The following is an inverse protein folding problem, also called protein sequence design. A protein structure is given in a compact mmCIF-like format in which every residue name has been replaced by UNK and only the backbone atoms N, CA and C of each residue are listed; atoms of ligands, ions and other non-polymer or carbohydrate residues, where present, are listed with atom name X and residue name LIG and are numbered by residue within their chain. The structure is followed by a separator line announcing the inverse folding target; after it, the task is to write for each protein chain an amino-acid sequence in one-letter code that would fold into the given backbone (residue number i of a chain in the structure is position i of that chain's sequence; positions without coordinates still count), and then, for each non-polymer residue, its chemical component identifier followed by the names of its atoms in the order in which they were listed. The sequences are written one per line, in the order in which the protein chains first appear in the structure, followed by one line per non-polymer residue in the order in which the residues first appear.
data_IF_796879650633
#
_entry.id   IF_796879650633
#
_cell.length_a   1.000
_cell.length_b   1.000
_cell.length_c   1.000
_cell.angle_alpha   90.00
_cell.angle_beta   90.00
_cell.angle_gamma   90.00
#
_symmetry.space_group_name_H-M   'P 1'
#
loop_
_entity.id
_entity.type
_entity.pdbx_description
1 polymer ?
2 non-polymer ?
3 non-polymer ?
4 non-polymer ?
5 non-polymer ?
6 non-polymer ?
7 water ?
#
# COMPACT_ATOMS: atom_id res chain seq x y z
N UNK A 1 -10.63 15.64 -0.06
CA UNK A 1 -10.37 15.71 1.39
C UNK A 1 -9.54 14.53 1.85
N UNK A 2 -9.67 14.21 3.13
CA UNK A 2 -8.80 13.23 3.81
C UNK A 2 -8.88 11.87 3.09
N UNK A 3 -10.09 11.40 2.76
CA UNK A 3 -10.24 10.03 2.21
C UNK A 3 -9.65 9.98 0.80
N UNK A 4 -9.85 11.05 0.02
CA UNK A 4 -9.21 11.10 -1.30
C UNK A 4 -7.69 11.15 -1.12
N UNK A 5 -7.19 11.89 -0.13
CA UNK A 5 -5.72 11.98 0.09
C UNK A 5 -5.13 10.59 0.33
N UNK A 6 -5.85 9.72 1.04
CA UNK A 6 -5.39 8.33 1.27
C UNK A 6 -5.21 7.64 -0.09
N UNK A 7 -6.20 7.76 -0.98
CA UNK A 7 -6.14 7.20 -2.35
C UNK A 7 -4.99 7.80 -3.16
N UNK A 8 -4.78 9.11 -3.10
CA UNK A 8 -3.63 9.76 -3.79
C UNK A 8 -2.31 9.17 -3.27
N UNK A 9 -2.14 9.10 -1.96
CA UNK A 9 -0.84 8.63 -1.43
C UNK A 9 -0.63 7.17 -1.83
N UNK A 10 -1.67 6.35 -1.63
CA UNK A 10 -1.62 4.91 -1.99
C UNK A 10 -1.30 4.71 -3.48
N UNK A 11 -1.74 5.60 -4.36
CA UNK A 11 -1.45 5.49 -5.80
C UNK A 11 0.03 5.62 -6.10
N UNK A 12 0.86 6.20 -5.22
CA UNK A 12 2.33 6.25 -5.47
C UNK A 12 3.03 6.13 -4.12
N UNK A 13 2.67 5.12 -3.35
CA UNK A 13 2.95 5.11 -1.89
C UNK A 13 4.46 5.03 -1.60
N UNK A 14 5.20 4.25 -2.39
CA UNK A 14 6.68 4.14 -2.25
C UNK A 14 7.29 5.55 -2.35
N UNK A 15 6.96 6.35 -3.37
CA UNK A 15 7.62 7.66 -3.54
C UNK A 15 7.16 8.61 -2.40
N UNK A 16 5.87 8.70 -2.14
CA UNK A 16 5.35 9.57 -1.05
C UNK A 16 5.98 9.16 0.29
N UNK A 17 6.03 7.88 0.61
CA UNK A 17 6.52 7.38 1.91
C UNK A 17 7.99 7.80 2.08
N UNK A 18 8.84 7.58 1.06
CA UNK A 18 10.26 8.00 1.13
C UNK A 18 10.35 9.53 1.24
N UNK A 19 9.65 10.28 0.40
CA UNK A 19 9.80 11.76 0.37
C UNK A 19 9.31 12.38 1.69
N UNK A 20 8.26 11.85 2.32
CA UNK A 20 7.76 12.40 3.61
C UNK A 20 8.70 12.00 4.74
N UNK A 21 9.15 10.75 4.77
CA UNK A 21 10.03 10.28 5.83
C UNK A 21 11.38 11.01 5.76
N UNK A 22 11.86 11.30 4.56
CA UNK A 22 13.11 12.08 4.40
C UNK A 22 12.83 13.50 4.90
N UNK A 23 11.67 14.06 4.57
CA UNK A 23 11.32 15.44 4.99
C UNK A 23 11.40 15.48 6.51
N UNK A 24 10.87 14.45 7.17
CA UNK A 24 10.87 14.29 8.63
C UNK A 24 12.34 14.24 9.11
N UNK A 25 13.16 13.33 8.54
CA UNK A 25 14.55 13.16 9.05
C UNK A 25 15.41 14.39 8.78
N UNK A 26 15.13 15.18 7.72
CA UNK A 26 15.91 16.40 7.41
C UNK A 26 15.42 17.58 8.29
N UNK A 27 14.11 17.67 8.58
CA UNK A 27 13.56 18.72 9.46
C UNK A 27 14.03 18.49 10.90
N UNK A 28 14.19 17.25 11.35
CA UNK A 28 14.46 16.84 12.76
C UNK A 28 15.65 15.88 12.80
N UNK A 29 16.86 16.40 12.49
CA UNK A 29 18.04 15.55 12.36
C UNK A 29 18.29 14.72 13.62
N UNK A 30 17.93 15.25 14.82
CA UNK A 30 18.18 14.50 16.09
C UNK A 30 17.35 13.22 16.05
N UNK A 31 16.31 13.14 15.22
CA UNK A 31 15.43 11.93 15.11
C UNK A 31 16.20 10.75 14.52
N UNK A 32 17.29 10.98 13.79
CA UNK A 32 18.13 9.89 13.22
C UNK A 32 18.72 9.05 14.38
N UNK A 33 18.71 9.57 15.61
CA UNK A 33 19.20 8.88 16.83
C UNK A 33 18.45 7.57 17.11
N UNK A 34 17.20 7.41 16.66
CA UNK A 34 16.41 6.15 16.80
C UNK A 34 16.77 5.16 15.69
N UNK A 35 17.64 5.54 14.75
CA UNK A 35 17.88 4.75 13.50
C UNK A 35 19.35 4.33 13.42
N UNK A 36 20.30 5.23 13.66
CA UNK A 36 21.78 4.99 13.75
C UNK A 36 22.39 4.75 12.36
N UNK A 37 21.99 3.64 11.72
CA UNK A 37 22.39 3.22 10.35
C UNK A 37 22.14 4.33 9.31
N UNK A 38 21.33 5.35 9.62
CA UNK A 38 20.91 6.41 8.65
C UNK A 38 21.87 7.60 8.65
N UNK A 39 22.65 7.75 9.72
CA UNK A 39 23.57 8.90 9.96
C UNK A 39 24.58 9.01 8.81
N UNK A 40 24.97 10.25 8.48
CA UNK A 40 26.00 10.57 7.47
C UNK A 40 25.68 10.06 6.10
N UNK A 41 24.39 9.97 5.75
CA UNK A 41 23.94 9.52 4.42
C UNK A 41 23.00 10.57 3.82
N UNK A 42 23.18 10.87 2.54
CA UNK A 42 22.30 11.75 1.75
C UNK A 42 20.99 10.98 1.52
N UNK A 43 19.97 11.73 1.14
CA UNK A 43 18.65 11.18 0.79
C UNK A 43 18.79 10.04 -0.21
N UNK A 44 19.57 10.21 -1.29
CA UNK A 44 19.68 9.22 -2.40
C UNK A 44 20.32 7.94 -1.85
N UNK A 45 21.28 8.07 -0.93
CA UNK A 45 21.94 6.93 -0.26
C UNK A 45 20.90 6.21 0.61
N UNK A 46 20.19 6.96 1.48
CA UNK A 46 19.15 6.41 2.39
C UNK A 46 18.20 5.57 1.56
N UNK A 47 17.83 6.12 0.39
CA UNK A 47 16.96 5.52 -0.64
C UNK A 47 17.67 4.31 -1.28
N UNK A 48 18.90 3.96 -0.84
CA UNK A 48 19.60 2.73 -1.28
C UNK A 48 19.96 1.83 -0.09
N UNK A 49 19.41 2.06 1.10
CA UNK A 49 19.62 1.19 2.30
C UNK A 49 18.35 0.37 2.54
N UNK A 50 18.43 -0.96 2.42
CA UNK A 50 17.25 -1.87 2.36
C UNK A 50 16.30 -1.62 3.54
N UNK A 51 16.82 -1.43 4.76
CA UNK A 51 15.99 -1.25 6.00
C UNK A 51 15.29 0.12 5.98
N UNK A 52 15.82 1.11 5.25
CA UNK A 52 15.09 2.38 4.97
C UNK A 52 13.88 2.14 4.08
N UNK A 53 14.08 1.62 2.88
CA UNK A 53 13.00 1.43 1.89
C UNK A 53 11.89 0.56 2.46
N UNK A 54 12.26 -0.45 3.24
CA UNK A 54 11.33 -1.54 3.70
C UNK A 54 10.47 -0.96 4.81
N UNK A 55 11.13 -0.39 5.82
CA UNK A 55 10.52 0.18 7.04
C UNK A 55 9.70 1.44 6.72
N UNK A 56 10.17 2.29 5.79
CA UNK A 56 9.39 3.47 5.35
C UNK A 56 8.13 2.99 4.63
N UNK A 57 8.22 2.00 3.75
CA UNK A 57 7.00 1.56 3.02
C UNK A 57 6.01 0.97 4.06
N UNK A 58 6.51 0.26 5.07
CA UNK A 58 5.64 -0.41 6.07
C UNK A 58 5.03 0.61 7.03
N UNK A 59 5.75 1.68 7.38
CA UNK A 59 5.20 2.86 8.10
C UNK A 59 3.97 3.38 7.34
N UNK A 60 4.09 3.60 6.04
CA UNK A 60 3.06 4.30 5.23
C UNK A 60 1.95 3.28 4.92
N UNK A 61 2.28 2.01 4.71
CA UNK A 61 1.20 1.00 4.50
C UNK A 61 0.29 1.03 5.73
N UNK A 62 0.86 0.99 6.92
CA UNK A 62 0.03 0.91 8.15
C UNK A 62 -0.59 2.28 8.43
N UNK A 63 0.13 3.38 8.20
CA UNK A 63 -0.44 4.72 8.50
C UNK A 63 -1.68 4.93 7.60
N UNK A 64 -1.63 4.51 6.35
CA UNK A 64 -2.81 4.66 5.47
C UNK A 64 -3.98 3.77 5.96
N UNK A 65 -3.72 2.59 6.51
CA UNK A 65 -4.82 1.75 7.07
C UNK A 65 -5.45 2.48 8.26
N UNK A 66 -4.61 3.00 9.14
CA UNK A 66 -5.08 3.70 10.36
C UNK A 66 -5.89 4.94 9.93
N UNK A 67 -5.41 5.70 8.94
CA UNK A 67 -6.16 6.84 8.38
C UNK A 67 -7.49 6.36 7.81
N UNK A 68 -7.48 5.23 7.10
CA UNK A 68 -8.67 4.70 6.41
C UNK A 68 -9.72 4.22 7.42
N UNK A 69 -9.28 3.71 8.55
CA UNK A 69 -10.18 3.19 9.59
C UNK A 69 -10.66 4.30 10.53
N UNK A 70 -10.11 5.51 10.41
CA UNK A 70 -10.45 6.68 11.22
C UNK A 70 -11.87 7.16 10.89
N UNK A 71 -12.52 7.77 11.85
CA UNK A 71 -13.75 8.56 11.62
C UNK A 71 -13.38 10.04 11.83
N UNK A 72 -13.61 10.89 10.83
CA UNK A 72 -13.41 12.35 10.98
C UNK A 72 -12.00 12.60 11.56
N UNK A 73 -11.00 11.89 11.04
CA UNK A 73 -9.58 12.05 11.39
C UNK A 73 -9.30 11.59 12.82
N UNK A 74 -10.19 10.78 13.42
CA UNK A 74 -9.99 10.21 14.78
C UNK A 74 -9.74 8.73 14.62
N UNK A 75 -8.51 8.27 14.94
CA UNK A 75 -8.13 6.88 14.69
C UNK A 75 -8.83 5.98 15.70
N UNK A 76 -8.97 4.70 15.35
CA UNK A 76 -9.50 3.67 16.26
C UNK A 76 -8.56 3.55 17.47
N UNK A 77 -9.10 3.45 18.67
CA UNK A 77 -8.29 3.13 19.87
C UNK A 77 -7.49 1.82 19.66
N UNK A 78 -8.09 0.79 19.07
CA UNK A 78 -7.38 -0.49 18.74
C UNK A 78 -6.13 -0.22 17.90
N UNK A 79 -6.17 0.73 16.96
CA UNK A 79 -5.01 1.00 16.08
C UNK A 79 -3.91 1.63 16.92
N UNK A 80 -4.28 2.51 17.84
CA UNK A 80 -3.33 3.16 18.76
C UNK A 80 -2.73 2.08 19.67
N UNK A 81 -3.56 1.23 20.29
CA UNK A 81 -3.05 0.12 21.14
C UNK A 81 -2.03 -0.66 20.32
N UNK A 82 -2.43 -1.14 19.13
CA UNK A 82 -1.54 -1.97 18.26
C UNK A 82 -0.20 -1.27 18.13
N UNK A 83 -0.20 0.02 17.79
CA UNK A 83 1.06 0.75 17.53
C UNK A 83 1.88 0.79 18.83
N UNK A 84 1.24 1.10 19.96
CA UNK A 84 1.98 1.30 21.25
C UNK A 84 2.76 0.02 21.55
N UNK A 85 2.09 -1.14 21.47
CA UNK A 85 2.62 -2.45 21.90
C UNK A 85 3.40 -3.12 20.76
N UNK A 86 3.92 -2.34 19.81
CA UNK A 86 4.94 -2.82 18.84
C UNK A 86 6.32 -2.78 19.54
N UNK A 87 6.96 -3.94 19.70
CA UNK A 87 8.27 -4.08 20.41
C UNK A 87 9.31 -3.12 19.80
N UNK A 88 9.29 -2.97 18.48
CA UNK A 88 10.18 -2.10 17.66
C UNK A 88 10.12 -0.64 18.12
N UNK A 89 8.96 -0.22 18.65
CA UNK A 89 8.72 1.18 19.11
C UNK A 89 8.99 1.34 20.62
N UNK A 90 9.66 0.38 21.27
CA UNK A 90 10.01 0.47 22.72
C UNK A 90 10.59 1.86 23.03
N UNK A 91 11.53 2.30 22.22
CA UNK A 91 12.23 3.59 22.39
C UNK A 91 11.30 4.79 22.43
N UNK A 92 10.18 4.77 21.72
CA UNK A 92 9.55 6.00 21.20
C UNK A 92 8.62 6.66 22.24
N UNK A 93 8.46 7.97 22.09
CA UNK A 93 7.45 8.80 22.80
C UNK A 93 6.54 9.45 21.76
N UNK A 94 5.46 10.10 22.19
CA UNK A 94 4.47 10.72 21.27
C UNK A 94 5.18 11.80 20.46
N UNK A 95 6.25 12.39 21.03
CA UNK A 95 7.10 13.40 20.39
C UNK A 95 7.62 12.95 19.04
N UNK A 96 8.04 11.68 18.93
CA UNK A 96 8.54 11.13 17.66
C UNK A 96 7.45 11.22 16.59
N UNK A 97 6.23 10.86 16.97
CA UNK A 97 5.02 10.82 16.08
C UNK A 97 4.56 12.23 15.73
N UNK A 98 4.54 13.14 16.71
CA UNK A 98 4.16 14.55 16.45
C UNK A 98 5.04 15.09 15.31
N UNK A 99 6.36 14.91 15.43
CA UNK A 99 7.33 15.48 14.46
C UNK A 99 7.10 14.88 13.08
N UNK A 100 6.85 13.59 12.99
CA UNK A 100 6.56 12.91 11.70
C UNK A 100 5.37 13.61 11.04
N UNK A 101 4.31 13.89 11.80
CA UNK A 101 3.09 14.54 11.24
C UNK A 101 3.34 16.01 10.94
N UNK A 102 4.16 16.74 11.70
CA UNK A 102 4.49 18.15 11.35
C UNK A 102 5.15 18.14 9.97
N UNK A 103 6.09 17.22 9.75
CA UNK A 103 6.82 17.16 8.46
C UNK A 103 5.85 16.74 7.35
N UNK A 104 4.98 15.76 7.58
CA UNK A 104 3.93 15.33 6.63
C UNK A 104 3.05 16.53 6.22
N UNK A 105 2.53 17.30 7.18
CA UNK A 105 1.63 18.43 6.87
C UNK A 105 2.41 19.50 6.06
N UNK A 106 3.62 19.80 6.47
CA UNK A 106 4.52 20.78 5.79
C UNK A 106 4.76 20.31 4.34
N UNK A 107 5.06 19.02 4.16
CA UNK A 107 5.26 18.40 2.82
C UNK A 107 4.00 18.62 1.95
N UNK A 108 2.82 18.36 2.51
CA UNK A 108 1.55 18.52 1.77
C UNK A 108 1.33 20.00 1.39
N UNK A 109 1.62 20.89 2.34
CA UNK A 109 1.47 22.37 2.19
C UNK A 109 2.38 22.88 1.06
N UNK A 110 3.57 22.31 0.90
CA UNK A 110 4.60 22.71 -0.11
C UNK A 110 4.38 21.99 -1.44
N UNK A 111 3.52 20.98 -1.48
CA UNK A 111 3.24 20.21 -2.71
C UNK A 111 2.43 21.09 -3.67
N UNK A 112 2.43 20.80 -4.95
CA UNK A 112 1.55 21.60 -5.82
C UNK A 112 0.09 21.13 -5.80
N UNK A 113 -0.26 20.22 -4.89
CA UNK A 113 -1.45 19.34 -4.95
C UNK A 113 -2.47 19.69 -3.85
N UNK A 114 -3.76 19.41 -4.12
CA UNK A 114 -4.91 19.84 -3.30
C UNK A 114 -5.11 18.88 -2.14
N UNK A 115 -4.03 18.53 -1.43
CA UNK A 115 -4.14 17.73 -0.18
C UNK A 115 -4.92 18.53 0.84
N UNK A 116 -5.70 17.85 1.67
CA UNK A 116 -6.43 18.48 2.79
C UNK A 116 -5.48 18.49 3.98
N UNK A 117 -4.52 19.43 3.99
CA UNK A 117 -3.42 19.44 4.97
C UNK A 117 -3.96 19.69 6.39
N UNK A 118 -5.03 20.45 6.52
CA UNK A 118 -5.60 20.66 7.87
C UNK A 118 -6.20 19.34 8.42
N UNK A 119 -6.79 18.47 7.62
CA UNK A 119 -7.23 17.13 8.06
C UNK A 119 -6.06 16.29 8.52
N UNK A 120 -4.94 16.31 7.80
CA UNK A 120 -3.76 15.52 8.21
C UNK A 120 -3.21 16.03 9.56
N UNK A 121 -3.23 17.34 9.74
CA UNK A 121 -2.74 17.98 10.97
C UNK A 121 -3.59 17.45 12.13
N UNK A 122 -4.92 17.42 11.96
CA UNK A 122 -5.82 16.93 13.03
C UNK A 122 -5.61 15.43 13.22
N UNK A 123 -5.46 14.69 12.14
CA UNK A 123 -5.16 13.24 12.21
C UNK A 123 -3.92 13.02 13.07
N UNK A 124 -2.85 13.76 12.81
CA UNK A 124 -1.58 13.58 13.56
C UNK A 124 -1.80 13.86 15.05
N UNK A 125 -2.48 14.96 15.38
CA UNK A 125 -2.79 15.32 16.80
C UNK A 125 -3.66 14.23 17.44
N UNK A 126 -4.66 13.71 16.72
CA UNK A 126 -5.65 12.77 17.29
C UNK A 126 -4.93 11.44 17.53
N UNK A 127 -4.03 11.07 16.61
CA UNK A 127 -3.25 9.84 16.77
C UNK A 127 -2.31 9.99 17.98
N UNK A 128 -1.64 11.12 18.12
CA UNK A 128 -0.76 11.38 19.30
C UNK A 128 -1.63 11.24 20.56
N UNK A 129 -2.81 11.84 20.59
CA UNK A 129 -3.70 11.73 21.78
C UNK A 129 -4.04 10.26 22.05
N UNK A 130 -4.44 9.51 21.01
CA UNK A 130 -4.83 8.09 21.12
C UNK A 130 -3.66 7.23 21.62
N UNK A 131 -2.45 7.49 21.11
CA UNK A 131 -1.24 6.73 21.50
C UNK A 131 -1.03 6.93 23.02
N UNK A 132 -1.07 8.18 23.48
CA UNK A 132 -0.96 8.53 24.92
C UNK A 132 -1.99 7.74 25.75
N UNK A 133 -3.27 7.80 25.37
CA UNK A 133 -4.37 7.07 26.06
C UNK A 133 -4.10 5.56 26.08
N UNK A 134 -3.43 5.02 25.05
CA UNK A 134 -3.19 3.58 24.87
C UNK A 134 -1.91 3.14 25.62
N UNK A 135 -1.11 4.09 26.07
CA UNK A 135 0.00 3.81 27.00
C UNK A 135 1.35 4.30 26.52
N UNK A 136 1.44 5.02 25.40
CA UNK A 136 2.77 5.50 24.93
C UNK A 136 3.20 6.63 25.85
N UNK A 137 4.49 6.73 26.18
CA UNK A 137 5.03 7.76 27.09
C UNK A 137 5.24 9.05 26.31
N UNK B 1 -11.57 -12.77 7.59
CA UNK B 1 -12.33 -12.95 6.31
C UNK B 1 -11.79 -12.01 5.25
N UNK B 2 -12.61 -11.71 4.26
CA UNK B 2 -12.21 -10.91 3.08
C UNK B 2 -11.71 -9.53 3.49
N UNK B 3 -12.47 -8.78 4.32
CA UNK B 3 -12.07 -7.42 4.78
C UNK B 3 -10.71 -7.45 5.49
N UNK B 4 -10.51 -8.42 6.38
CA UNK B 4 -9.21 -8.54 7.09
C UNK B 4 -8.14 -8.87 6.05
N UNK B 5 -8.44 -9.71 5.06
CA UNK B 5 -7.43 -10.10 4.05
C UNK B 5 -6.95 -8.84 3.31
N UNK B 6 -7.89 -7.97 2.93
CA UNK B 6 -7.51 -6.65 2.33
C UNK B 6 -6.50 -5.93 3.25
N UNK B 7 -6.73 -5.91 4.56
CA UNK B 7 -5.80 -5.25 5.49
C UNK B 7 -4.44 -5.99 5.51
N UNK B 8 -4.46 -7.31 5.54
CA UNK B 8 -3.22 -8.13 5.50
C UNK B 8 -2.41 -7.78 4.25
N UNK B 9 -3.02 -7.86 3.08
CA UNK B 9 -2.32 -7.57 1.79
C UNK B 9 -1.82 -6.13 1.82
N UNK B 10 -2.63 -5.17 2.23
CA UNK B 10 -2.22 -3.74 2.22
C UNK B 10 -1.03 -3.53 3.17
N UNK B 11 -0.97 -4.30 4.24
CA UNK B 11 0.10 -4.24 5.25
C UNK B 11 1.47 -4.44 4.61
N UNK B 12 1.55 -5.27 3.60
CA UNK B 12 2.84 -5.63 2.96
C UNK B 12 2.65 -5.70 1.45
N UNK B 13 2.08 -4.64 0.91
CA UNK B 13 1.41 -4.73 -0.41
C UNK B 13 2.43 -5.03 -1.52
N UNK B 14 3.58 -4.35 -1.51
CA UNK B 14 4.69 -4.52 -2.49
C UNK B 14 5.10 -6.01 -2.55
N UNK B 15 5.28 -6.64 -1.40
CA UNK B 15 5.76 -8.05 -1.29
C UNK B 15 4.67 -8.98 -1.79
N UNK B 16 3.46 -8.86 -1.27
CA UNK B 16 2.33 -9.69 -1.74
C UNK B 16 2.11 -9.49 -3.24
N UNK B 17 2.11 -8.24 -3.72
CA UNK B 17 1.81 -7.93 -5.13
C UNK B 17 2.85 -8.67 -6.01
N UNK B 18 4.14 -8.53 -5.70
CA UNK B 18 5.20 -9.25 -6.47
C UNK B 18 5.00 -10.77 -6.41
N UNK B 19 4.79 -11.31 -5.21
CA UNK B 19 4.61 -12.76 -4.90
C UNK B 19 3.50 -13.33 -5.77
N UNK B 20 2.34 -12.67 -5.75
CA UNK B 20 1.10 -13.18 -6.40
C UNK B 20 1.25 -13.05 -7.92
N UNK B 21 1.80 -11.94 -8.38
CA UNK B 21 1.96 -11.68 -9.82
C UNK B 21 2.95 -12.68 -10.40
N UNK B 22 4.04 -12.95 -9.68
CA UNK B 22 5.02 -14.00 -10.09
C UNK B 22 4.31 -15.35 -10.16
N UNK B 23 3.47 -15.69 -9.16
CA UNK B 23 2.73 -16.97 -9.17
C UNK B 23 1.86 -17.05 -10.44
N UNK B 24 1.20 -15.96 -10.79
CA UNK B 24 0.41 -15.83 -12.04
C UNK B 24 1.28 -16.12 -13.29
N UNK B 25 2.39 -15.39 -13.42
CA UNK B 25 3.29 -15.45 -14.61
C UNK B 25 3.87 -16.86 -14.73
N UNK B 26 4.19 -17.51 -13.62
CA UNK B 26 4.84 -18.85 -13.65
C UNK B 26 3.78 -19.95 -13.92
N UNK B 27 2.55 -19.77 -13.45
CA UNK B 27 1.47 -20.74 -13.66
C UNK B 27 0.99 -20.62 -15.11
N UNK B 28 1.05 -19.43 -15.68
CA UNK B 28 0.51 -19.11 -17.03
C UNK B 28 1.57 -18.42 -17.86
N UNK B 29 2.60 -19.17 -18.29
CA UNK B 29 3.71 -18.57 -19.01
C UNK B 29 3.31 -17.80 -20.28
N UNK B 30 2.27 -18.21 -21.02
CA UNK B 30 1.79 -17.48 -22.23
C UNK B 30 1.31 -16.09 -21.84
N UNK B 31 0.83 -15.87 -20.61
CA UNK B 31 0.44 -14.52 -20.14
C UNK B 31 1.63 -13.55 -20.15
N UNK B 32 2.87 -14.05 -20.12
CA UNK B 32 4.09 -13.19 -20.05
C UNK B 32 4.20 -12.30 -21.30
N UNK B 33 3.53 -12.68 -22.40
CA UNK B 33 3.46 -11.89 -23.66
C UNK B 33 3.00 -10.47 -23.36
N UNK B 34 1.83 -10.32 -22.76
CA UNK B 34 1.29 -9.01 -22.31
C UNK B 34 2.38 -8.19 -21.60
N UNK B 35 3.52 -8.81 -21.26
CA UNK B 35 4.65 -8.20 -20.52
C UNK B 35 5.98 -8.58 -21.21
N UNK B 36 6.24 -7.96 -22.37
CA UNK B 36 7.44 -8.30 -23.20
C UNK B 36 8.74 -7.91 -22.46
N UNK B 37 8.64 -6.95 -21.54
CA UNK B 37 9.74 -6.41 -20.68
C UNK B 37 10.23 -7.45 -19.66
N UNK B 38 9.42 -8.47 -19.37
CA UNK B 38 9.65 -9.43 -18.25
C UNK B 38 10.14 -10.76 -18.80
N UNK B 39 10.19 -10.90 -20.13
CA UNK B 39 10.60 -12.14 -20.83
C UNK B 39 12.09 -12.41 -20.52
N UNK B 40 12.40 -13.67 -20.24
CA UNK B 40 13.77 -14.16 -20.07
C UNK B 40 14.37 -13.77 -18.74
N UNK B 41 13.55 -13.56 -17.70
CA UNK B 41 14.02 -13.10 -16.38
C UNK B 41 13.42 -13.97 -15.30
N UNK B 42 14.23 -14.38 -14.34
CA UNK B 42 13.80 -15.23 -13.21
C UNK B 42 13.02 -14.34 -12.23
N UNK B 43 12.40 -14.97 -11.23
CA UNK B 43 11.70 -14.20 -10.17
C UNK B 43 12.64 -13.16 -9.54
N UNK B 44 13.88 -13.52 -9.22
CA UNK B 44 14.80 -12.57 -8.55
C UNK B 44 15.25 -11.49 -9.56
N UNK B 45 15.47 -11.83 -10.84
CA UNK B 45 15.84 -10.83 -11.88
C UNK B 45 14.69 -9.82 -12.02
N UNK B 46 13.44 -10.27 -11.91
CA UNK B 46 12.27 -9.33 -12.00
C UNK B 46 12.22 -8.49 -10.70
N UNK B 47 12.37 -9.11 -9.51
CA UNK B 47 12.22 -8.40 -8.20
C UNK B 47 13.37 -7.40 -8.02
N UNK B 48 14.43 -7.43 -8.84
CA UNK B 48 15.55 -6.46 -8.79
C UNK B 48 15.26 -5.24 -9.69
N UNK B 49 14.23 -5.33 -10.52
CA UNK B 49 13.84 -4.21 -11.43
C UNK B 49 12.86 -3.30 -10.68
N UNK B 50 13.31 -2.14 -10.15
CA UNK B 50 12.45 -1.22 -9.40
C UNK B 50 11.11 -1.08 -10.13
N UNK B 51 11.11 -1.10 -11.47
CA UNK B 51 9.86 -0.93 -12.26
C UNK B 51 8.90 -2.12 -12.11
N UNK B 52 9.39 -3.31 -11.81
CA UNK B 52 8.50 -4.49 -11.63
C UNK B 52 7.68 -4.29 -10.36
N UNK B 53 8.38 -3.99 -9.28
CA UNK B 53 7.79 -3.67 -7.97
C UNK B 53 6.81 -2.52 -8.08
N UNK B 54 7.22 -1.42 -8.74
CA UNK B 54 6.39 -0.19 -8.87
C UNK B 54 5.09 -0.54 -9.57
N UNK B 55 5.15 -1.21 -10.73
CA UNK B 55 3.94 -1.56 -11.54
C UNK B 55 3.05 -2.56 -10.78
N UNK B 56 3.64 -3.60 -10.19
CA UNK B 56 2.83 -4.67 -9.55
C UNK B 56 2.15 -4.09 -8.30
N UNK B 57 2.87 -3.27 -7.53
CA UNK B 57 2.26 -2.62 -6.35
C UNK B 57 1.04 -1.78 -6.78
N UNK B 58 1.13 -1.05 -7.88
CA UNK B 58 0.05 -0.12 -8.31
C UNK B 58 -1.17 -0.88 -8.82
N UNK B 59 -0.93 -2.01 -9.47
CA UNK B 59 -1.95 -3.01 -9.88
C UNK B 59 -2.69 -3.47 -8.61
N UNK B 60 -1.94 -3.89 -7.59
CA UNK B 60 -2.54 -4.50 -6.38
C UNK B 60 -3.22 -3.40 -5.55
N UNK B 61 -2.72 -2.16 -5.57
CA UNK B 61 -3.41 -1.05 -4.88
C UNK B 61 -4.82 -0.89 -5.46
N UNK B 62 -4.93 -0.76 -6.78
CA UNK B 62 -6.25 -0.62 -7.42
C UNK B 62 -7.08 -1.87 -7.16
N UNK B 63 -6.51 -3.07 -7.19
CA UNK B 63 -7.27 -4.31 -6.84
C UNK B 63 -7.81 -4.21 -5.41
N UNK B 64 -7.03 -3.73 -4.43
CA UNK B 64 -7.50 -3.59 -3.02
C UNK B 64 -8.59 -2.51 -2.90
N UNK B 65 -8.48 -1.41 -3.68
CA UNK B 65 -9.50 -0.32 -3.67
C UNK B 65 -10.82 -0.94 -4.16
N UNK B 66 -10.79 -1.71 -5.25
CA UNK B 66 -11.98 -2.39 -5.81
C UNK B 66 -12.50 -3.40 -4.77
N UNK B 67 -11.63 -4.18 -4.13
CA UNK B 67 -12.07 -5.20 -3.17
C UNK B 67 -12.75 -4.49 -1.99
N UNK B 68 -12.17 -3.38 -1.54
CA UNK B 68 -12.65 -2.67 -0.34
C UNK B 68 -14.04 -2.06 -0.62
N UNK B 69 -14.25 -1.59 -1.85
CA UNK B 69 -15.53 -0.95 -2.27
C UNK B 69 -16.61 -2.01 -2.59
N UNK B 70 -16.22 -3.29 -2.77
CA UNK B 70 -17.17 -4.39 -3.06
C UNK B 70 -18.12 -4.60 -1.88
N UNK B 71 -19.33 -5.10 -2.16
CA UNK B 71 -20.29 -5.56 -1.12
C UNK B 71 -20.41 -7.07 -1.28
N UNK B 72 -20.15 -7.83 -0.22
CA UNK B 72 -20.26 -9.32 -0.27
C UNK B 72 -19.52 -9.87 -1.52
N UNK B 73 -18.35 -9.33 -1.80
CA UNK B 73 -17.41 -9.78 -2.85
C UNK B 73 -17.99 -9.47 -4.24
N UNK B 74 -18.87 -8.51 -4.32
CA UNK B 74 -19.43 -8.04 -5.63
C UNK B 74 -18.91 -6.64 -5.88
N UNK B 75 -18.05 -6.49 -6.90
CA UNK B 75 -17.44 -5.21 -7.17
C UNK B 75 -18.48 -4.29 -7.79
N UNK B 76 -18.29 -3.00 -7.56
CA UNK B 76 -19.06 -1.90 -8.21
C UNK B 76 -18.85 -1.96 -9.73
N UNK B 77 -19.96 -1.82 -10.46
CA UNK B 77 -19.97 -1.76 -11.93
C UNK B 77 -19.00 -0.67 -12.39
N UNK B 78 -19.00 0.50 -11.71
CA UNK B 78 -18.10 1.64 -12.02
C UNK B 78 -16.64 1.19 -11.92
N UNK B 79 -16.30 0.35 -10.95
CA UNK B 79 -14.90 -0.15 -10.79
C UNK B 79 -14.55 -1.07 -11.96
N UNK B 80 -15.46 -1.97 -12.32
CA UNK B 80 -15.31 -2.86 -13.49
C UNK B 80 -15.08 -1.96 -14.70
N UNK B 81 -15.85 -0.88 -14.85
CA UNK B 81 -15.76 0.01 -16.03
C UNK B 81 -14.39 0.69 -16.03
N UNK B 82 -13.88 1.13 -14.89
CA UNK B 82 -12.51 1.72 -14.85
C UNK B 82 -11.53 0.70 -15.48
N UNK B 83 -11.59 -0.54 -15.04
CA UNK B 83 -10.60 -1.55 -15.43
C UNK B 83 -10.73 -1.87 -16.93
N UNK B 84 -11.96 -1.86 -17.47
CA UNK B 84 -12.19 -2.07 -18.94
C UNK B 84 -11.61 -0.89 -19.72
N UNK B 85 -11.85 0.35 -19.26
CA UNK B 85 -11.56 1.60 -20.02
C UNK B 85 -10.09 2.04 -19.85
N UNK B 86 -9.31 1.42 -18.94
CA UNK B 86 -7.86 1.73 -18.79
C UNK B 86 -7.13 1.40 -20.11
N UNK B 87 -6.33 2.35 -20.61
CA UNK B 87 -5.53 2.22 -21.87
C UNK B 87 -4.64 0.98 -21.79
N UNK B 88 -3.95 0.83 -20.66
CA UNK B 88 -3.03 -0.33 -20.42
C UNK B 88 -3.80 -1.66 -20.50
N UNK B 89 -5.15 -1.64 -20.49
CA UNK B 89 -5.97 -2.87 -20.58
C UNK B 89 -6.63 -3.02 -21.96
N UNK B 90 -6.26 -2.21 -22.96
CA UNK B 90 -6.79 -2.28 -24.35
C UNK B 90 -6.82 -3.74 -24.84
N UNK B 91 -5.70 -4.45 -24.72
CA UNK B 91 -5.60 -5.81 -25.30
C UNK B 91 -6.55 -6.86 -24.69
N UNK B 92 -6.93 -6.71 -23.41
CA UNK B 92 -7.25 -7.83 -22.48
C UNK B 92 -8.64 -8.43 -22.72
N UNK B 93 -8.82 -9.71 -22.39
CA UNK B 93 -10.15 -10.34 -22.25
C UNK B 93 -10.32 -10.79 -20.80
N UNK B 94 -11.50 -11.27 -20.48
CA UNK B 94 -11.84 -11.64 -19.07
C UNK B 94 -10.87 -12.77 -18.67
N UNK B 95 -10.47 -13.64 -19.63
CA UNK B 95 -9.55 -14.77 -19.40
C UNK B 95 -8.31 -14.36 -18.63
N UNK B 96 -7.73 -13.21 -18.97
CA UNK B 96 -6.52 -12.65 -18.34
C UNK B 96 -6.76 -12.46 -16.83
N UNK B 97 -7.88 -11.84 -16.45
CA UNK B 97 -8.24 -11.58 -15.04
C UNK B 97 -8.60 -12.89 -14.33
N UNK B 98 -9.34 -13.77 -15.02
CA UNK B 98 -9.69 -15.11 -14.46
C UNK B 98 -8.42 -15.81 -13.99
N UNK B 99 -7.40 -15.82 -14.86
CA UNK B 99 -6.12 -16.51 -14.58
C UNK B 99 -5.37 -15.84 -13.42
N UNK B 100 -5.31 -14.52 -13.38
CA UNK B 100 -4.72 -13.82 -12.21
C UNK B 100 -5.42 -14.24 -10.91
N UNK B 101 -6.74 -14.30 -10.91
CA UNK B 101 -7.49 -14.69 -9.70
C UNK B 101 -7.33 -16.17 -9.41
N UNK B 102 -7.19 -17.06 -10.37
CA UNK B 102 -6.90 -18.49 -10.03
C UNK B 102 -5.55 -18.53 -9.30
N UNK B 103 -4.55 -17.82 -9.81
CA UNK B 103 -3.20 -17.81 -9.25
C UNK B 103 -3.26 -17.25 -7.83
N UNK B 104 -4.04 -16.18 -7.63
CA UNK B 104 -4.17 -15.49 -6.33
C UNK B 104 -4.77 -16.43 -5.30
N UNK B 105 -5.81 -17.15 -5.68
CA UNK B 105 -6.51 -18.10 -4.78
C UNK B 105 -5.55 -19.26 -4.44
N UNK B 106 -4.80 -19.76 -5.42
CA UNK B 106 -3.88 -20.91 -5.20
C UNK B 106 -2.72 -20.45 -4.29
N UNK B 107 -2.27 -19.22 -4.47
CA UNK B 107 -1.28 -18.59 -3.57
C UNK B 107 -1.78 -18.54 -2.12
N UNK B 108 -3.02 -18.10 -1.93
CA UNK B 108 -3.64 -17.97 -0.60
C UNK B 108 -3.76 -19.36 0.06
N UNK B 109 -4.25 -20.34 -0.70
CA UNK B 109 -4.44 -21.71 -0.18
C UNK B 109 -3.09 -22.29 0.26
N UNK B 110 -2.01 -22.00 -0.46
CA UNK B 110 -0.66 -22.57 -0.22
C UNK B 110 0.09 -21.78 0.85
N UNK B 111 -0.41 -20.62 1.28
CA UNK B 111 0.34 -19.75 2.22
C UNK B 111 0.18 -20.34 3.62
N UNK B 112 0.98 -19.96 4.58
CA UNK B 112 0.70 -20.52 5.93
C UNK B 112 -0.61 -20.02 6.53
N UNK B 113 -1.34 -19.14 5.85
CA UNK B 113 -2.10 -18.06 6.54
C UNK B 113 -3.60 -18.27 6.33
N UNK B 114 -4.40 -17.65 7.20
CA UNK B 114 -5.87 -17.83 7.27
C UNK B 114 -6.60 -16.86 6.32
N UNK B 115 -6.10 -16.69 5.10
CA UNK B 115 -6.85 -16.01 4.03
C UNK B 115 -8.20 -16.71 3.84
N UNK B 116 -9.23 -15.92 3.55
CA UNK B 116 -10.56 -16.41 3.15
C UNK B 116 -10.52 -16.70 1.63
N UNK B 117 -9.84 -17.77 1.25
CA UNK B 117 -9.58 -18.06 -0.18
C UNK B 117 -10.90 -18.22 -0.95
N UNK B 118 -11.94 -18.78 -0.34
CA UNK B 118 -13.24 -18.98 -1.03
C UNK B 118 -13.84 -17.62 -1.42
N UNK B 119 -13.74 -16.64 -0.53
CA UNK B 119 -14.22 -15.27 -0.81
C UNK B 119 -13.42 -14.65 -1.95
N UNK B 120 -12.09 -14.84 -1.98
CA UNK B 120 -11.27 -14.30 -3.10
C UNK B 120 -11.66 -14.99 -4.40
N UNK B 121 -12.01 -16.29 -4.35
CA UNK B 121 -12.37 -17.05 -5.56
C UNK B 121 -13.66 -16.45 -6.10
N UNK B 122 -14.61 -16.20 -5.20
CA UNK B 122 -15.94 -15.59 -5.49
C UNK B 122 -15.77 -14.16 -6.04
N UNK B 123 -14.95 -13.33 -5.39
CA UNK B 123 -14.61 -11.95 -5.81
C UNK B 123 -14.07 -11.99 -7.25
N UNK B 124 -13.11 -12.86 -7.55
CA UNK B 124 -12.55 -13.01 -8.92
C UNK B 124 -13.66 -13.33 -9.92
N UNK B 125 -14.53 -14.30 -9.61
CA UNK B 125 -15.62 -14.68 -10.54
C UNK B 125 -16.50 -13.45 -10.77
N UNK B 126 -16.87 -12.79 -9.69
CA UNK B 126 -17.80 -11.65 -9.76
C UNK B 126 -17.12 -10.52 -10.52
N UNK B 127 -15.81 -10.31 -10.35
CA UNK B 127 -15.10 -9.23 -11.07
C UNK B 127 -15.03 -9.58 -12.56
N UNK B 128 -14.75 -10.84 -12.90
CA UNK B 128 -14.79 -11.31 -14.32
C UNK B 128 -16.19 -11.07 -14.93
N UNK B 129 -17.26 -11.43 -14.20
CA UNK B 129 -18.64 -11.15 -14.66
C UNK B 129 -18.83 -9.63 -14.88
N UNK B 130 -18.47 -8.84 -13.87
CA UNK B 130 -18.61 -7.35 -13.93
C UNK B 130 -17.79 -6.79 -15.08
N UNK B 131 -16.59 -7.32 -15.35
CA UNK B 131 -15.75 -6.85 -16.49
C UNK B 131 -16.52 -7.10 -17.81
N UNK B 132 -17.07 -8.32 -17.95
CA UNK B 132 -17.93 -8.70 -19.10
C UNK B 132 -19.08 -7.69 -19.25
N UNK B 133 -19.85 -7.47 -18.19
CA UNK B 133 -21.00 -6.53 -18.13
C UNK B 133 -20.54 -5.13 -18.56
N UNK B 134 -19.32 -4.74 -18.18
CA UNK B 134 -18.79 -3.38 -18.46
C UNK B 134 -18.12 -3.31 -19.84
N UNK B 135 -18.16 -4.39 -20.63
CA UNK B 135 -17.79 -4.39 -22.06
C UNK B 135 -16.48 -5.10 -22.39
N UNK B 136 -15.87 -5.83 -21.45
CA UNK B 136 -14.65 -6.62 -21.78
C UNK B 136 -15.08 -7.88 -22.55
N UNK B 137 -14.32 -8.22 -23.60
CA UNK B 137 -14.56 -9.42 -24.45
C UNK B 137 -14.14 -10.65 -23.66
X LIG C 1 9.64 -0.41 12.90
X LIG C 1 5.34 1.29 11.71
X LIG C 1 6.51 5.67 13.25
X LIG C 1 10.82 4.05 14.49
X LIG C 1 8.35 -0.34 12.43
X LIG C 1 7.54 -1.33 11.75
X LIG C 1 6.36 -0.81 11.41
X LIG C 1 6.39 0.48 11.87
X LIG C 1 5.15 -1.45 10.71
X LIG C 1 7.89 -2.74 11.40
X LIG C 1 8.22 -2.82 9.90
X LIG C 1 9.42 -3.72 9.73
X LIG C 1 9.33 -4.66 8.91
X LIG C 1 10.48 -3.50 10.40
X LIG C 1 5.39 2.62 12.06
X LIG C 1 4.26 3.41 11.79
X LIG C 1 4.53 4.66 12.21
X LIG C 1 5.91 4.54 12.73
X LIG C 1 2.96 2.97 11.16
X LIG C 1 3.66 5.89 12.20
X LIG C 1 2.35 5.96 11.90
X LIG C 1 7.78 5.60 13.72
X LIG C 1 8.49 6.74 14.16
X LIG C 1 9.76 6.30 14.51
X LIG C 1 9.79 4.89 14.27
X LIG C 1 7.93 8.15 14.23
X LIG C 1 10.87 7.10 15.05
X LIG C 1 10.84 8.45 15.12
X LIG C 1 10.85 2.69 14.18
X LIG C 1 12.03 1.91 14.36
X LIG C 1 11.75 0.65 13.90
X LIG C 1 10.34 0.67 13.45
X LIG C 1 13.30 2.50 14.95
X LIG C 1 12.62 -0.55 13.85
X LIG C 1 14.12 -0.25 13.61
X LIG C 1 14.51 -0.16 12.15
X LIG C 1 13.97 0.68 11.38
X LIG C 1 15.40 -0.93 11.70
X LIG C 1 7.58 0.78 12.47
X LIG C 1 6.40 3.28 12.63
X LIG C 1 8.58 4.49 13.78
X LIG C 1 9.90 1.91 13.63
X LIG C 1 8.25 2.50 13.19
X LIG D 1 11.02 4.36 9.99
X LIG D 1 10.95 1.98 9.48
X LIG D 1 9.47 2.93 11.15
X LIG D 1 9.99 4.29 10.99
X LIG D 1 9.91 1.88 10.47
X LIG D 1 11.45 3.32 9.30
X LIG E 1 -4.64 15.06 -3.19
X LIG E 1 -5.47 14.00 -2.74
X LIG E 1 -4.85 15.27 -4.66
X LIG E 1 -4.53 16.64 -4.96
X LIG E 1 -6.28 14.93 -5.06
X LIG E 1 -7.18 15.61 -4.20
X LIG F 1 -10.06 4.25 1.08
X LIG F 1 -11.25 4.97 1.39
X LIG F 1 -9.24 4.98 0.03
X LIG F 1 -9.39 6.39 0.06
X LIG F 1 -7.77 4.71 0.15
X LIG F 1 -7.38 3.86 -0.89
X LIG G 1 18.46 20.97 2.44
X LIG G 1 19.47 20.01 2.16
X LIG G 1 17.18 20.28 2.86
X LIG G 1 16.05 20.95 2.29
X LIG G 1 17.17 18.81 2.52
X LIG G 1 17.28 18.61 1.10
X LIG H 1 -8.64 -0.37 6.66
X LIG H 1 -9.10 -1.59 7.26
X LIG H 1 -8.09 -0.55 5.26
X LIG H 1 -7.33 0.56 4.77
X LIG H 1 -7.27 -1.80 5.13
X LIG H 1 -7.87 -2.58 4.10
X LIG I 1 -13.14 13.95 3.69
X LIG I 1 -12.22 14.89 4.28
X LIG I 1 -14.43 14.14 4.26
X LIG I 1 -13.25 14.17 2.26
X LIG I 1 -12.71 12.60 3.87
X LIG J 1 24.06 13.63 8.60
X LIG J 1 24.02 14.79 9.45
X LIG J 1 22.76 13.40 8.00
X LIG J 1 25.04 13.84 7.59
X LIG J 1 24.39 12.46 9.40
X LIG K 1 5.01 12.00 -6.35
X LIG K 1 5.36 13.25 -5.72
X LIG K 1 3.90 12.22 -7.24
X LIG K 1 6.14 11.54 -7.11
X LIG K 1 4.65 11.02 -5.37
X LIG L 1 -1.10 -1.70 -16.03
X LIG L 1 -4.51 -2.48 -12.51
X LIG L 1 -5.31 -7.01 -14.08
X LIG L 1 -2.19 -6.13 -17.72
X LIG L 1 -1.95 -1.57 -14.90
X LIG L 1 -1.95 -0.46 -14.00
X LIG L 1 -2.85 -0.67 -13.02
X LIG L 1 -3.48 -1.90 -13.28
X LIG L 1 -3.17 0.30 -11.88
X LIG L 1 -1.06 0.76 -14.08
X LIG L 1 0.20 0.44 -13.25
X LIG L 1 1.20 1.57 -13.25
X LIG L 1 0.85 2.73 -12.96
X LIG L 1 2.39 1.31 -13.53
X LIG L 1 -5.01 -3.78 -12.64
X LIG L 1 -5.92 -4.41 -11.72
X LIG L 1 -6.15 -5.69 -12.15
X LIG L 1 -5.35 -5.82 -13.37
X LIG L 1 -6.52 -3.78 -10.51
X LIG L 1 -7.03 -6.77 -11.58
X LIG L 1 -7.95 -6.56 -10.61
X LIG L 1 -4.50 -7.18 -15.20
X LIG L 1 -4.38 -8.38 -15.97
X LIG L 1 -3.51 -8.12 -17.04
X LIG L 1 -3.10 -6.76 -16.89
X LIG L 1 -5.11 -9.66 -15.70
X LIG L 1 -2.97 -9.05 -18.07
X LIG L 1 -2.95 -10.37 -17.95
X LIG L 1 -1.68 -4.86 -17.48
X LIG L 1 -0.66 -4.34 -18.38
X LIG L 1 -0.34 -3.11 -17.93
X LIG L 1 -1.21 -2.88 -16.74
X LIG L 1 -0.04 -5.03 -19.59
X LIG L 1 0.68 -2.18 -18.56
X LIG L 1 2.12 -2.65 -18.37
X LIG L 1 2.76 -1.97 -17.18
X LIG L 1 3.97 -2.22 -16.94
X LIG L 1 2.13 -1.17 -16.46
X LIG L 1 -2.91 -2.47 -14.40
X LIG L 1 -4.68 -4.67 -13.58
X LIG L 1 -3.73 -6.20 -15.77
X LIG L 1 -2.01 -3.98 -16.52
X LIG L 1 -3.37 -4.26 -15.15
X LIG M 1 -0.93 -6.40 -14.41
X LIG M 1 -1.61 -5.44 -14.10
X LIG N 1 4.92 -12.04 3.18
X LIG N 1 4.51 -10.83 2.52
X LIG N 1 5.23 -13.04 2.19
X LIG N 1 6.07 -11.77 4.00
X LIG N 1 3.86 -12.52 4.03
#
# INVERSE_FOLDING_TARGET
GFKQDIATLRGDLRTYAQDIFLAFLNKYPDEKRNFKNYVGKSDQELKSMAKFGDHTEKVFNLMMEVADRATDCVPLASDASTLVQMKQHSGLTTGNFEKLFVALVEYMRASGQSFDSQSWDRFGKNLVSALSSAGMK
GFKQDIATLRGDLRTYAQDIFLAFLNKYPDEKRNFKNYVGKSDQELKSMAKFGDHTEKVFNLMMEVADRATDCVPLASDASTLVQMKQHSGLTTGNFEKLFVALVEYMRASGQSFDSQSWDRFGKNLVSALSSAGMK
HEM CHA CHB CHC CHD C1A C2A C3A C4A CMA CAA CBA CGA O1A O2A C1B C2B C3B C4B CMB CAB CBB C1C C2C C3C C4C CMC CAC CBC C1D C2D C3D C4D CMD CAD CBD CGD O1D O2D NA NB NC ND FE
A1ADJ C6 C4 C2 C1 C3 C5
GOL C1 O1 C2 O2 C3 O3
GOL C1 O1 C2 O2 C3 O3
GOL C1 O1 C2 O2 C3 O3
GOL C1 O1 C2 O2 C3 O3
SO4 S O1 O2 O3 O4
SO4 S O1 O2 O3 O4
SO4 S O1 O2 O3 O4
HEM CHA CHB CHC CHD C1A C2A C3A C4A CMA CAA CBA CGA O1A O2A C1B C2B C3B C4B CMB CAB CBB C1C C2C C3C C4C CMC CAC CBC C1D C2D C3D C4D CMD CAD CBD CGD O1D O2D NA NB NC ND FE
OXY O1 O2
SO4 S O1 O2 O3 O4
#
